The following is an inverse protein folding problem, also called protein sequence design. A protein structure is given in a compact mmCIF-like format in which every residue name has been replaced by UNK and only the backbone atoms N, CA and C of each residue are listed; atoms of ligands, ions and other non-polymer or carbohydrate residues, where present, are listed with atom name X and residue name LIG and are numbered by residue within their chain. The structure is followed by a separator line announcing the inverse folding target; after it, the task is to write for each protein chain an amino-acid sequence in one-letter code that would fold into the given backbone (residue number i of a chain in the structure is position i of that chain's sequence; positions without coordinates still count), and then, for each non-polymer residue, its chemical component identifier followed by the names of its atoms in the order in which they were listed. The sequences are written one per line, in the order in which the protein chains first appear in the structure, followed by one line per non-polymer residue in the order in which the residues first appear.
data_IF_719989595074
#
_entry.id   IF_719989595074
#
_cell.length_a   1.000
_cell.length_b   1.000
_cell.length_c   1.000
_cell.angle_alpha   90.00
_cell.angle_beta   90.00
_cell.angle_gamma   90.00
#
_symmetry.space_group_name_H-M   'P 1'
#
loop_
_entity.id
_entity.type
_entity.pdbx_description
1 polymer ?
#
# COMPACT_ATOMS: atom_id res chain seq x y z
N UNK A 1 17.04 4.92 -11.69
CA UNK A 1 15.45 6.61 -11.81
C UNK A 1 14.48 6.19 -11.48
N UNK A 2 14.06 6.51 -10.36
CA UNK A 2 12.63 6.33 -9.93
C UNK A 2 11.88 7.06 -10.34
N UNK A 3 12.01 7.79 -11.07
CA UNK A 3 10.88 8.83 -11.74
C UNK A 3 10.41 7.98 -13.38
N UNK A 4 11.20 7.49 -13.89
CA UNK A 4 11.11 7.01 -15.24
C UNK A 4 9.36 5.88 -15.29
N UNK A 5 8.99 6.07 -16.48
CA UNK A 5 7.99 5.33 -16.55
C UNK A 5 8.58 3.52 -16.68
N UNK A 6 8.71 3.00 -16.46
CA UNK A 6 8.92 1.30 -16.74
C UNK A 6 8.54 0.71 -18.66
N UNK A 7 8.88 0.42 -19.19
CA UNK A 7 8.51 0.11 -20.14
C UNK A 7 7.25 -0.69 -20.20
N UNK A 8 6.76 -1.33 -19.48
CA UNK A 8 5.22 -1.62 -19.81
C UNK A 8 5.05 -0.63 -19.28
N UNK A 9 4.98 -0.03 -18.25
CA UNK A 9 3.91 1.32 -18.16
C UNK A 9 3.59 2.26 -18.83
N UNK A 10 4.90 2.24 -20.05
CA UNK A 10 4.46 3.59 -21.36
C UNK A 10 3.78 2.06 -22.22
N UNK A 11 3.90 0.77 -22.33
CA UNK A 11 3.19 0.30 -23.46
C UNK A 11 1.70 0.53 -22.75
N UNK A 12 1.31 0.12 -21.95
CA UNK A 12 -0.13 0.61 -21.01
C UNK A 12 -0.38 2.22 -21.25
N UNK A 13 0.17 2.97 -20.99
CA UNK A 13 -0.18 4.28 -21.38
C UNK A 13 -0.43 4.65 -23.05
N UNK A 14 0.47 4.15 -23.82
CA UNK A 14 0.48 4.59 -25.16
C UNK A 14 -1.17 3.82 -25.40
N UNK A 15 -1.47 2.35 -25.58
CA UNK A 15 -2.29 1.71 -25.13
C UNK A 15 -3.68 2.50 -25.40
N UNK A 16 -3.78 2.57 -23.64
CA UNK A 16 -4.51 3.26 -23.18
C UNK A 16 -5.39 4.54 -23.04
N UNK A 17 -4.28 5.12 -23.26
CA UNK A 17 -4.43 6.95 -23.38
C UNK A 17 -3.90 7.48 -21.82
N UNK A 18 -3.78 6.62 -20.63
CA UNK A 18 -3.67 7.02 -19.30
C UNK A 18 -2.53 5.75 -18.86
N UNK A 19 -2.31 6.31 -17.25
CA UNK A 19 -1.55 5.49 -16.48
C UNK A 19 -2.17 5.02 -15.49
N UNK A 20 -2.42 3.54 -15.01
CA UNK A 20 -3.53 3.14 -14.19
C UNK A 20 -2.42 3.50 -12.59
N UNK A 21 -3.06 3.76 -12.00
CA UNK A 21 -2.42 4.18 -10.49
C UNK A 21 -2.64 2.59 -9.80
N UNK A 22 -1.16 2.47 -9.47
CA UNK A 22 -0.72 1.48 -8.57
C UNK A 22 -0.91 1.63 -7.22
N UNK A 23 -2.02 0.77 -6.26
CA UNK A 23 -1.96 0.76 -5.00
C UNK A 23 -1.54 0.05 -4.09
N UNK A 24 -0.42 0.67 -3.31
CA UNK A 24 0.10 -0.29 -2.81
C UNK A 24 -0.32 -0.16 -0.71
N UNK A 25 -0.20 -1.03 -0.34
CA UNK A 25 -1.26 -1.44 1.11
C UNK A 25 -0.55 -1.72 2.13
N UNK A 26 -0.17 -1.24 2.79
CA UNK A 26 1.19 -1.45 3.79
C UNK A 26 0.40 -1.51 5.31
N UNK A 27 0.39 -2.55 5.70
CA UNK A 27 -0.09 -3.16 7.09
C UNK A 27 0.91 -3.70 7.97
N UNK A 28 0.89 -3.90 9.11
CA UNK A 28 1.42 -4.61 9.88
C UNK A 28 1.52 -3.89 11.75
N UNK A 29 1.91 -4.70 12.64
CA UNK A 29 1.62 -4.59 14.01
C UNK A 29 2.33 -2.95 14.21
N UNK A 30 1.64 -2.73 15.33
CA UNK A 30 1.93 -1.36 16.12
C UNK A 30 3.91 -1.56 16.46
N UNK A 31 4.12 -0.13 16.57
CA UNK A 31 5.75 -0.05 17.10
C UNK A 31 6.75 -1.02 15.45
N UNK A 32 6.08 -1.72 14.81
CA UNK A 32 6.94 -1.47 13.49
C UNK A 32 7.87 -1.01 12.81
N UNK A 33 7.85 0.48 12.69
CA UNK A 33 8.13 1.42 11.66
C UNK A 33 7.33 1.93 10.67
N UNK A 34 6.31 1.56 10.10
CA UNK A 34 5.61 1.67 9.11
C UNK A 34 5.58 3.03 8.62
N UNK A 35 5.55 4.21 9.58
CA UNK A 35 5.41 5.97 9.02
C UNK A 35 7.06 5.48 8.95
N UNK A 36 8.04 5.78 9.58
CA UNK A 36 9.60 6.13 8.86
C UNK A 36 9.75 4.90 7.73
N UNK A 37 9.07 4.04 7.08
CA UNK A 37 9.60 3.34 6.35
C UNK A 37 8.81 4.24 4.74
N UNK A 38 7.33 4.46 5.37
CA UNK A 38 6.79 5.02 4.15
C UNK A 38 6.92 6.25 3.72
N UNK A 39 7.72 7.04 5.06
CA UNK A 39 7.92 8.78 4.40
C UNK A 39 9.79 8.15 3.93
N UNK A 40 10.30 7.18 4.07
CA UNK A 40 11.55 7.18 3.32
C UNK A 40 11.31 6.85 1.84
N UNK A 41 10.22 6.31 2.00
CA UNK A 41 9.34 5.95 0.51
C UNK A 41 8.77 7.04 -0.54
N UNK A 42 8.60 7.55 0.29
CA UNK A 42 7.66 8.87 -0.29
C UNK A 42 8.77 9.87 -0.63
N UNK A 43 9.88 9.75 0.23
CA UNK A 43 11.34 10.90 -0.21
C UNK A 43 12.61 10.47 -1.44
N UNK A 44 11.77 8.83 -1.45
CA UNK A 44 12.49 8.03 -2.96
C UNK A 44 11.56 8.16 -3.64
N UNK A 45 10.81 8.75 -3.56
CA UNK A 45 9.45 8.29 -4.90
C UNK A 45 8.75 9.58 -5.02
N UNK A 46 9.32 10.74 -5.69
CA UNK A 46 7.89 11.65 -6.15
C UNK A 46 6.84 11.49 -6.15
N UNK A 47 6.80 10.83 -7.63
CA UNK A 47 5.84 10.25 -7.84
C UNK A 47 4.68 9.22 -7.21
N UNK A 48 4.81 8.78 -6.00
CA UNK A 48 4.24 8.50 -4.80
C UNK A 48 3.68 9.27 -4.01
N UNK A 49 2.42 9.30 -3.87
CA UNK A 49 1.29 9.83 -3.41
C UNK A 49 0.71 9.09 -2.00
N UNK A 50 0.43 9.60 -0.94
CA UNK A 50 -0.23 8.50 0.13
C UNK A 50 -1.34 8.99 0.54
N UNK A 51 -2.74 7.70 1.20
CA UNK A 51 -3.92 7.89 1.44
C UNK A 51 -3.83 8.37 2.66
N UNK A 52 -4.14 9.40 3.57
CA UNK A 52 -4.62 9.98 4.53
C UNK A 52 -5.58 9.58 5.14
N UNK A 53 -5.49 8.94 6.24
CA UNK A 53 -6.55 8.02 7.43
C UNK A 53 -7.20 9.48 8.21
N UNK A 54 -8.44 8.89 8.26
CA UNK A 54 -9.06 9.96 9.88
C UNK A 54 -8.40 8.84 10.91
N UNK A 55 -8.89 9.66 12.25
CA UNK A 55 -8.80 8.91 13.31
C UNK A 55 -8.69 9.87 14.15
N UNK A 56 -9.61 9.52 15.66
CA UNK A 56 -10.07 10.59 16.84
C UNK A 56 -8.85 10.42 17.29
N UNK A 57 -7.84 9.54 17.33
CA UNK A 57 -6.57 9.51 18.44
C UNK A 57 -5.92 11.10 18.21
N UNK A 58 -5.93 11.28 19.57
CA UNK A 58 -4.61 12.68 19.78
C UNK A 58 -3.94 12.93 18.74
N UNK A 59 -3.54 13.86 17.95
CA UNK A 59 -1.73 13.87 17.37
C UNK A 59 -0.96 13.74 18.22
N UNK A 60 0.33 13.07 18.00
CA UNK A 60 1.57 12.68 18.48
C UNK A 60 2.50 14.31 18.00
N UNK A 61 3.87 14.75 19.03
CA UNK A 61 4.53 15.59 19.17
C UNK A 61 5.17 15.59 17.03
N UNK A 62 5.27 14.44 16.83
CA UNK A 62 6.19 13.59 15.65
C UNK A 62 5.26 14.28 14.51
N UNK A 63 3.61 14.21 14.89
CA UNK A 63 3.11 14.12 13.69
C UNK A 63 2.58 15.50 13.49
N UNK A 64 2.07 15.39 11.97
CA UNK A 64 1.67 16.53 11.43
C UNK A 64 0.46 16.56 10.45
N UNK A 65 -1.07 17.39 10.98
CA UNK A 65 -2.21 17.29 10.03
C UNK A 65 -2.03 17.14 8.83
N UNK A 66 -2.85 16.79 8.07
CA UNK A 66 -2.73 16.27 6.60
C UNK A 66 -1.57 15.54 6.71
N UNK A 67 -0.75 15.27 6.93
CA UNK A 67 0.51 14.69 6.17
C UNK A 67 0.70 12.81 6.36
N UNK A 68 0.15 12.65 7.79
CA UNK A 68 0.39 11.30 8.31
C UNK A 68 -1.75 10.89 8.05
N UNK A 69 -2.59 11.45 8.73
CA UNK A 69 -3.58 11.30 9.19
C UNK A 69 -4.18 12.66 9.11
N UNK A 70 -5.82 12.61 9.11
CA UNK A 70 -6.38 13.77 9.45
C UNK A 70 -7.01 13.78 10.97
N UNK A 71 -6.31 14.67 11.58
CA UNK A 71 -7.07 14.35 13.30
C UNK A 71 -8.20 14.98 13.49
N UNK A 72 -9.14 14.37 13.82
CA UNK A 72 -10.70 14.72 13.85
C UNK A 72 -11.13 14.57 15.49
N UNK A 73 -12.12 15.35 15.50
CA UNK A 73 -12.72 14.76 16.84
C UNK A 73 -13.85 14.01 16.52
N UNK A 74 -14.40 13.07 17.76
CA UNK A 74 -15.49 12.21 17.48
C UNK A 74 -16.66 12.47 16.50
N UNK A 75 -17.41 14.01 17.40
CA UNK A 75 -18.06 15.11 16.54
C UNK A 75 -18.28 15.27 14.92
N UNK A 76 -16.98 15.41 14.18
CA UNK A 76 -16.53 15.50 13.16
C UNK A 76 -16.28 14.29 12.64
N UNK A 77 -15.55 13.22 13.16
CA UNK A 77 -15.39 12.30 12.54
C UNK A 77 -17.08 11.12 12.16
N UNK A 78 -17.90 11.45 13.41
CA UNK A 78 -19.67 10.97 12.92
C UNK A 78 -20.17 11.80 12.13
N UNK A 79 -19.88 12.96 11.47
CA UNK A 79 -20.38 13.62 10.43
C UNK A 79 -20.04 13.75 8.99
N UNK A 80 -18.57 12.99 9.21
CA UNK A 80 -17.85 12.80 8.28
C UNK A 80 -18.84 11.04 7.45
N UNK A 81 -18.69 10.39 8.63
CA UNK A 81 -19.70 8.70 8.41
C UNK A 81 -20.75 8.77 7.73
N UNK A 82 -21.60 10.05 8.17
CA UNK A 82 -23.14 10.20 7.88
C UNK A 82 -23.08 10.80 6.67
N UNK A 83 -22.16 11.57 5.99
CA UNK A 83 -22.22 12.02 4.68
C UNK A 83 -21.31 11.51 3.80
N UNK A 84 -21.02 9.36 4.28
CA UNK A 84 -20.52 8.82 3.27
C UNK A 84 -18.96 9.09 2.54
N UNK A 85 -18.49 9.96 3.61
CA UNK A 85 -17.07 10.32 3.43
C UNK A 85 -16.11 9.21 3.71
N UNK A 86 -16.38 8.56 4.57
CA UNK A 86 -15.37 7.48 5.44
C UNK A 86 -15.76 6.08 4.99
N UNK A 87 -14.36 5.40 4.41
CA UNK A 87 -14.96 3.97 3.73
C UNK A 87 -15.64 2.93 4.83
N UNK A 88 -14.92 3.09 6.12
CA UNK A 88 -15.52 1.96 7.55
C UNK A 88 -16.26 2.13 7.85
N UNK A 89 -16.62 3.73 7.84
CA UNK A 89 -17.55 3.88 9.14
C UNK A 89 -19.00 4.45 8.32
N UNK A 90 -19.79 4.50 8.42
CA UNK A 90 -21.51 4.41 8.43
C UNK A 90 -22.44 5.02 9.61
N UNK A 91 -23.54 5.26 9.43
CA UNK A 91 -24.65 5.96 10.46
C UNK A 91 -24.33 4.69 11.94
N UNK A 92 -24.36 3.47 11.81
CA UNK A 92 -24.58 2.02 12.83
C UNK A 92 -22.81 2.25 13.06
N UNK A 93 -22.10 1.93 12.48
CA UNK A 93 -20.49 1.56 12.35
C UNK A 93 -19.78 2.82 12.15
N UNK A 94 -19.20 3.19 13.57
CA UNK A 94 -18.16 4.33 13.88
C UNK A 94 -16.72 4.00 13.80
N UNK A 95 -16.31 3.44 12.37
CA UNK A 95 -15.00 3.38 11.98
C UNK A 95 -14.77 2.16 12.85
N UNK A 96 -13.36 1.70 12.86
CA UNK A 96 -13.11 0.49 13.44
C UNK A 96 -11.42 1.07 14.46
N UNK A 97 -11.73 0.46 15.51
CA UNK A 97 -10.93 0.24 17.35
C UNK A 97 -10.09 -0.46 17.21
N UNK A 98 -8.96 -0.60 16.36
CA UNK A 98 -7.55 -1.13 16.31
C UNK A 98 -7.45 -1.88 17.66
N UNK A 99 -7.54 -0.97 18.54
CA UNK A 99 -6.89 -1.60 19.95
C UNK A 99 -7.76 -1.73 21.03
N UNK A 100 -9.39 -1.66 20.69
CA UNK A 100 -10.12 -1.62 21.93
C UNK A 100 -10.12 -0.31 22.79
N UNK A 101 -9.56 0.68 22.83
CA UNK A 101 -9.14 1.54 23.07
C UNK A 101 -9.70 3.70 22.88
N UNK A 102 -10.55 2.90 22.38
CA UNK A 102 -12.09 3.98 21.88
C UNK A 102 -11.60 4.84 20.99
N UNK A 103 -10.29 4.66 20.30
CA UNK A 103 -9.73 5.66 19.36
C UNK A 103 -9.63 4.96 18.08
N UNK A 104 -10.74 5.32 16.82
CA UNK A 104 -11.12 4.75 15.73
C UNK A 104 -10.26 5.40 14.56
N UNK A 105 -10.55 4.54 13.31
CA UNK A 105 -9.56 4.88 12.51
C UNK A 105 -10.76 4.36 11.31
N UNK A 106 -10.76 5.45 9.98
CA UNK A 106 -10.99 5.21 8.52
C UNK A 106 -10.16 5.70 7.59
N UNK A 107 -10.31 5.01 6.31
CA UNK A 107 -9.90 5.74 5.25
C UNK A 107 -10.87 6.70 4.29
N UNK A 108 -10.75 7.71 3.56
CA UNK A 108 -11.81 8.37 3.10
C UNK A 108 -12.35 7.37 1.88
N UNK A 109 -13.72 7.68 2.02
CA UNK A 109 -14.22 7.38 0.74
C UNK A 109 -14.07 6.61 -0.62
N UNK A 110 -13.17 7.52 -1.07
CA UNK A 110 -12.72 7.68 -1.84
C UNK A 110 -10.88 7.80 -2.17
N UNK A 111 -10.44 6.70 -2.01
CA UNK A 111 -8.90 6.71 -1.52
C UNK A 111 -8.04 7.56 -2.45
N UNK A 112 -8.35 8.15 -3.57
CA UNK A 112 -7.96 9.04 -4.82
C UNK A 112 -8.04 10.18 -4.76
N UNK A 113 -9.21 10.97 -4.09
CA UNK A 113 -9.57 12.07 -4.30
C UNK A 113 -8.85 13.28 -3.72
N UNK A 114 -8.43 13.03 -2.86
CA UNK A 114 -6.34 13.66 -2.26
C UNK A 114 -5.37 13.28 -2.61
N UNK A 115 -5.49 12.50 -3.65
CA UNK A 115 -3.99 12.34 -4.04
C UNK A 115 -3.88 13.12 -5.59
N UNK A 116 -2.90 13.99 -6.08
CA UNK A 116 -2.42 14.56 -7.22
C UNK A 116 -2.68 14.02 -8.80
N UNK A 117 -2.96 14.02 -9.44
CA UNK A 117 -3.20 13.37 -10.55
C UNK A 117 -2.04 12.58 -11.28
N UNK A 118 -0.99 13.67 -10.85
CA UNK A 118 0.56 13.24 -11.48
C UNK A 118 1.19 11.80 -11.05
N UNK A 119 0.76 11.50 -9.76
CA UNK A 119 1.28 10.94 -8.63
C UNK A 119 0.54 9.41 -8.83
N UNK A 120 0.98 8.42 -9.57
CA UNK A 120 0.76 7.02 -10.33
C UNK A 120 0.95 5.82 -9.53
N UNK A 121 1.88 6.21 -8.56
CA UNK A 121 2.07 4.98 -7.22
C UNK A 121 1.36 5.87 -6.21
N UNK A 122 0.68 4.80 -5.42
CA UNK A 122 -0.51 5.12 -4.17
C UNK A 122 0.07 4.66 -2.80
N UNK A 123 0.18 4.87 -1.79
CA UNK A 123 0.07 4.44 -0.86
C UNK A 123 -0.34 4.28 0.22
N UNK A 124 -1.18 3.50 0.99
CA UNK A 124 -2.14 3.32 1.95
C UNK A 124 -1.54 2.29 3.58
N UNK A 125 -1.44 3.16 4.46
CA UNK A 125 -0.95 2.20 5.71
C UNK A 125 -2.36 1.97 6.31
N UNK A 126 -2.67 1.01 6.80
CA UNK A 126 -4.04 0.56 7.49
C UNK A 126 -3.59 -0.85 8.34
N UNK A 127 -4.57 -0.77 8.69
CA UNK A 127 -4.17 -2.47 9.65
C UNK A 127 -5.21 -3.93 8.79
N UNK A 128 -4.88 -4.14 9.33
CA UNK A 128 -5.25 -5.93 8.41
C UNK A 128 -6.70 -6.17 7.85
N UNK A 129 -7.93 -5.29 8.74
CA UNK A 129 -8.60 -5.22 8.48
C UNK A 129 -9.03 -4.13 7.61
N UNK A 130 -8.22 -3.05 7.35
CA UNK A 130 -8.56 -1.97 6.72
C UNK A 130 -7.89 -2.34 5.01
N UNK A 131 -6.93 -3.40 5.01
CA UNK A 131 -6.24 -4.35 3.78
C UNK A 131 -7.01 -5.10 3.38
N UNK A 132 -7.79 -4.96 3.96
CA UNK A 132 -8.79 -6.65 3.62
C UNK A 132 -9.91 -6.20 3.12
N UNK A 133 -10.39 -5.20 3.19
CA UNK A 133 -11.61 -4.13 2.82
C UNK A 133 -10.70 -3.10 1.38
N UNK A 134 -9.55 -2.83 1.66
CA UNK A 134 -8.70 -2.23 0.11
C UNK A 134 -8.67 -3.23 -1.06
N UNK A 135 -8.19 -4.95 -0.46
CA UNK A 135 -8.28 -5.55 -1.24
C UNK A 135 -9.66 -6.03 -2.32
N UNK A 136 -10.89 -5.89 -1.25
CA UNK A 136 -12.16 -6.08 -1.92
C UNK A 136 -12.72 -4.95 -2.49
N UNK A 137 -12.12 -3.71 -2.43
CA UNK A 137 -12.66 -2.59 -3.29
C UNK A 137 -11.72 -2.32 -4.55
N UNK A 138 -10.77 -3.05 -4.30
CA UNK A 138 -9.28 -2.18 -5.34
C UNK A 138 -8.75 -4.41 -5.61
N UNK A 139 -9.32 -4.80 -6.19
CA UNK A 139 -8.60 -6.33 -6.69
C UNK A 139 -7.19 -6.36 -7.15
N UNK A 140 -6.91 -5.22 -7.79
CA UNK A 140 -5.66 -4.70 -8.63
C UNK A 140 -4.51 -4.18 -7.61
N UNK A 141 -4.87 -3.89 -5.85
CA UNK A 141 -3.83 -3.47 -5.09
C UNK A 141 -2.60 -4.47 -4.58
N UNK A 142 -1.86 -3.75 -4.17
CA UNK A 142 -0.30 -4.68 -3.76
C UNK A 142 -0.54 -4.45 -2.29
N UNK A 143 -0.41 -5.93 -1.66
CA UNK A 143 -0.45 -5.51 -0.40
C UNK A 143 0.99 -6.49 0.39
N UNK A 144 1.33 -5.79 1.21
CA UNK A 144 2.68 -5.71 1.98
C UNK A 144 2.26 -5.42 3.11
N UNK A 145 2.75 -6.96 4.19
CA UNK A 145 2.82 -7.05 5.38
C UNK A 145 4.22 -6.72 6.05
N UNK A 146 4.42 -5.85 6.74
CA UNK A 146 5.69 -5.25 7.53
C UNK A 146 5.72 -5.60 8.86
N UNK A 147 6.85 -6.83 9.25
CA UNK A 147 6.73 -6.92 10.42
C UNK A 147 8.27 -7.26 11.01
N UNK A 148 8.59 -6.96 12.63
CA UNK A 148 9.69 -7.70 13.28
C UNK A 148 9.44 -8.69 13.88
N UNK A 149 11.12 -9.25 14.12
CA UNK A 149 10.95 -10.03 15.63
C UNK A 149 10.51 -9.54 16.79
N UNK A 150 9.48 -10.33 17.47
CA UNK A 150 8.83 -9.88 18.93
C UNK A 150 9.71 -9.44 19.97
N UNK A 151 10.85 -9.47 19.52
CA UNK A 151 11.75 -8.87 20.88
C UNK A 151 11.89 -7.17 20.41
N UNK A 152 12.13 -7.08 19.24
CA UNK A 152 11.96 -5.62 18.79
C UNK A 152 11.20 -5.07 19.11
N UNK A 153 10.06 -5.23 18.45
CA UNK A 153 8.39 -4.89 18.68
C UNK A 153 8.13 -4.40 20.06
N UNK A 154 8.31 -5.43 21.10
CA UNK A 154 8.35 -5.14 22.42
C UNK A 154 9.07 -3.55 22.69
N UNK A 155 10.23 -4.19 22.41
CA UNK A 155 11.56 -2.55 22.90
C UNK A 155 11.10 -1.16 22.07
N UNK A 156 10.52 -1.64 20.49
CA UNK A 156 9.92 -0.12 20.29
C UNK A 156 8.74 0.26 20.82
N UNK A 157 7.58 -0.70 21.23
CA UNK A 157 6.92 -0.54 21.89
C UNK A 157 6.93 0.71 22.65
N UNK A 158 7.59 0.10 24.06
CA UNK A 158 8.17 0.52 25.18
C UNK A 158 8.97 1.98 25.09
N UNK A 159 10.28 1.92 24.26
CA UNK A 159 10.46 3.09 23.90
C UNK A 159 9.65 4.48 23.37
N UNK A 160 8.32 4.11 22.48
CA UNK A 160 7.83 5.35 22.12
C UNK A 160 6.50 5.24 23.22
N UNK A 161 6.36 4.85 24.33
CA UNK A 161 5.80 5.50 25.18
C UNK A 161 6.65 5.87 26.68
N UNK A 162 7.78 5.96 26.76
CA UNK A 162 8.78 6.22 27.52
C UNK A 162 8.10 5.34 29.07
N UNK A 163 8.63 4.03 28.91
CA UNK A 163 8.31 3.08 29.94
C UNK A 163 7.25 3.30 30.57
N UNK A 164 6.78 4.20 30.65
CA UNK A 164 4.88 4.65 31.54
C UNK A 164 4.17 3.93 31.15
N UNK A 165 4.24 3.02 30.07
CA UNK A 165 2.87 1.89 29.97
C UNK A 165 2.58 0.79 30.10
N UNK A 166 1.61 0.59 31.29
CA UNK A 166 1.26 -0.25 32.27
C UNK A 166 1.08 -2.01 31.39
N UNK A 167 1.32 -3.05 32.30
CA UNK A 167 1.93 -3.85 31.94
C UNK A 167 0.21 -4.68 30.79
N UNK A 168 -0.86 -3.97 31.40
CA UNK A 168 -2.47 -4.42 30.84
C UNK A 168 -2.29 -3.97 29.73
N UNK A 169 -1.52 -2.71 29.16
CA UNK A 169 -1.76 -2.12 28.06
C UNK A 169 -0.08 -3.11 26.77
N UNK A 170 0.56 -3.04 27.44
CA UNK A 170 1.30 -3.71 27.08
C UNK A 170 0.92 -5.14 26.28
N UNK A 171 0.61 -5.76 27.16
CA UNK A 171 -0.20 -6.86 26.80
C UNK A 171 -1.22 -7.16 26.27
N UNK A 172 -1.68 -6.17 26.19
CA UNK A 172 -3.34 -6.03 24.84
C UNK A 172 -2.29 -5.77 23.48
N UNK A 173 -1.41 -4.93 23.41
CA UNK A 173 -0.80 -4.66 21.89
C UNK A 173 -0.02 -5.25 21.37
N UNK A 174 0.45 -6.49 22.61
CA UNK A 174 0.85 -8.04 21.93
C UNK A 174 0.14 -8.82 21.39
N UNK A 175 -0.85 -8.48 22.14
CA UNK A 175 -2.28 -9.68 21.86
C UNK A 175 -2.49 -9.59 20.02
N UNK A 176 -2.85 -8.03 19.80
CA UNK A 176 -3.31 -7.88 18.63
C UNK A 176 -2.30 -7.81 17.69
N UNK A 177 -0.51 -7.50 18.26
CA UNK A 177 0.18 -7.59 17.21
C UNK A 177 0.42 -9.21 17.00
N UNK A 178 0.42 -10.14 17.96
CA UNK A 178 0.08 -11.47 17.35
C UNK A 178 -0.72 -12.07 16.27
N UNK A 179 -2.53 -11.15 16.98
CA UNK A 179 -3.35 -11.70 16.01
C UNK A 179 -3.14 -11.20 14.42
N UNK A 180 -2.49 -9.88 14.24
CA UNK A 180 -1.85 -9.22 13.31
C UNK A 180 -0.71 -10.51 12.05
N UNK A 181 0.02 -10.45 12.66
CA UNK A 181 1.08 -11.73 12.46
C UNK A 181 0.53 -13.04 11.80
N UNK A 182 -0.07 -13.21 12.52
CA UNK A 182 -1.84 -14.58 11.99
C UNK A 182 -2.01 -14.13 10.74
N UNK A 183 -2.47 -12.91 10.25
CA UNK A 183 -2.60 -12.76 9.32
C UNK A 183 -1.73 -12.28 8.28
N UNK A 184 -0.44 -12.11 8.18
CA UNK A 184 0.40 -11.69 7.37
C UNK A 184 0.28 -12.75 6.32
N UNK A 185 -0.26 -14.25 6.22
CA UNK A 185 -0.29 -15.10 5.00
C UNK A 185 -1.44 -14.51 4.16
N UNK A 186 -2.23 -13.80 4.61
CA UNK A 186 -3.20 -13.08 3.21
C UNK A 186 -2.96 -11.96 2.50
N UNK A 187 -1.30 -12.08 2.78
CA UNK A 187 -0.46 -10.67 1.77
C UNK A 187 0.20 -11.20 0.89
N UNK A 188 0.54 -10.14 -0.18
CA UNK A 188 1.37 -10.58 -1.28
C UNK A 188 2.93 -10.68 -0.81
N UNK A 189 3.17 -10.03 0.04
CA UNK A 189 4.53 -9.99 0.47
C UNK A 189 4.76 -9.41 2.31
N UNK A 190 5.76 -10.31 2.55
CA UNK A 190 5.90 -9.90 3.78
C UNK A 190 7.65 -9.19 3.80
N UNK A 191 7.81 -8.24 4.05
CA UNK A 191 9.03 -7.85 4.76
C UNK A 191 9.21 -7.62 6.49
N UNK A 192 10.66 -7.91 6.57
CA UNK A 192 11.14 -7.93 8.15
C UNK A 192 11.76 -6.41 8.47
N UNK A 193 11.15 -5.30 9.32
CA UNK A 193 11.87 -4.13 9.50
C UNK A 193 12.91 -4.97 10.90
N UNK A 194 14.17 -5.38 11.34
CA UNK A 194 14.77 -5.60 12.26
C UNK A 194 15.39 -4.09 12.68
N UNK A 195 16.11 -4.27 13.86
CA UNK A 195 16.74 -3.16 14.97
C UNK A 195 17.91 -3.04 13.47
N UNK A 196 17.99 -1.76 13.55
CA UNK A 196 18.76 -1.01 12.93
C UNK A 196 19.09 -1.52 11.22
N UNK A 197 18.05 -1.66 10.70
CA UNK A 197 17.84 -2.33 9.29
C UNK A 197 16.87 -1.39 8.09
N UNK A 198 16.57 -0.12 8.70
CA UNK A 198 15.99 0.23 8.28
C UNK A 198 16.17 0.35 6.90
N UNK A 199 17.34 0.68 6.33
CA UNK A 199 17.48 0.87 5.06
C UNK A 199 17.33 -0.36 3.96
N UNK A 200 17.82 -1.52 4.80
CA UNK A 200 17.35 -2.83 3.78
C UNK A 200 15.57 -3.67 3.88
N UNK A 201 15.23 -2.42 4.93
CA UNK A 201 13.51 -2.78 4.53
C UNK A 201 13.04 -1.69 3.50
N UNK A 202 13.33 -0.60 3.21
CA UNK A 202 13.28 0.18 2.64
C UNK A 202 13.42 -0.21 0.87
N UNK A 203 14.75 -0.72 0.86
CA UNK A 203 15.30 -0.68 0.01
C UNK A 203 14.40 -2.72 -1.00
N UNK A 204 13.79 -3.41 0.53
CA UNK A 204 13.24 -4.71 -0.20
C UNK A 204 12.38 -4.16 -0.84
N UNK A 205 11.17 -3.00 -0.14
CA UNK A 205 10.03 -2.00 -0.41
C UNK A 205 10.16 -1.78 -1.82
N UNK A 206 11.03 -1.30 -2.03
CA UNK A 206 11.40 -0.84 -3.49
C UNK A 206 11.46 -1.58 -4.58
N UNK A 207 12.16 -3.16 -3.90
CA UNK A 207 12.21 -3.87 -5.37
C UNK A 207 10.58 -4.23 -5.42
N UNK A 208 10.01 -4.54 -4.78
CA UNK A 208 8.67 -4.87 -4.74
C UNK A 208 7.94 -3.93 -5.59
N UNK A 209 7.84 -2.48 -5.53
CA UNK A 209 7.68 -1.54 -6.48
C UNK A 209 7.92 -1.77 -7.41
N UNK A 210 9.37 -1.66 -7.75
CA UNK A 210 9.73 -2.16 -9.27
C UNK A 210 9.08 -2.94 -9.91
N UNK A 211 8.90 -4.34 -9.13
CA UNK A 211 8.40 -5.44 -9.49
C UNK A 211 7.38 -5.59 -9.81
N UNK A 212 6.20 -4.68 -9.63
CA UNK A 212 5.33 -4.42 -9.22
C UNK A 212 4.52 -3.75 -10.57
N UNK A 213 5.54 -2.53 -11.10
CA UNK A 213 5.52 -1.63 -12.07
C UNK A 213 5.39 -2.38 -13.08
N UNK A 214 6.44 -3.55 -13.56
CA UNK A 214 6.70 -4.28 -14.84
C UNK A 214 5.66 -5.42 -14.44
N UNK A 215 4.70 -5.63 -14.04
CA UNK A 215 3.92 -6.68 -13.99
C UNK A 215 2.82 -6.40 -15.34
N UNK A 216 2.84 -7.33 -16.34
CA UNK A 216 1.53 -7.23 -17.45
C UNK A 216 0.23 -7.14 -16.40
N UNK A 217 -0.54 -6.10 -17.06
CA UNK A 217 -2.20 -5.84 -16.62
C UNK A 217 -3.02 -5.51 -17.66
N UNK A 218 -3.69 -5.54 -16.78
CA UNK A 218 -5.15 -4.96 -18.30
C UNK A 218 -4.33 -3.43 -19.03
N UNK A 219 -4.81 -3.74 -19.88
CA UNK A 219 -4.74 -2.32 -20.82
C UNK A 219 -3.05 -2.96 -21.72
N UNK A 220 -2.16 -3.89 -21.40
CA UNK A 220 -1.11 -4.18 -21.32
C UNK A 220 -1.52 -5.03 -22.74
N UNK A 221 -1.01 -4.34 -24.11
CA UNK A 221 -0.79 -4.23 -25.71
C UNK A 221 -0.22 -3.90 -26.53
N UNK A 222 1.31 -5.14 -26.42
CA UNK A 222 2.42 -4.81 -27.27
C UNK A 222 2.11 -5.04 -28.63
N UNK A 223 1.47 -5.49 -28.90
CA UNK A 223 1.02 -5.38 -31.06
C UNK A 223 0.50 -4.33 -31.01
N UNK A 224 -0.14 -3.51 -30.39
CA UNK A 224 -1.03 -1.86 -30.69
C UNK A 224 0.29 -0.85 -30.79
N UNK A 225 1.13 -1.26 -30.00
CA UNK A 225 2.36 -0.17 -29.93
C UNK A 225 3.59 -0.35 -30.52
N UNK A 226 3.59 -1.60 -31.18
CA UNK A 226 4.52 -1.97 -32.55
C UNK A 226 4.58 -1.23 -33.97
N UNK A 227 5.43 -1.04 -34.60
CA UNK A 227 5.34 -0.23 -36.28
C UNK A 227 4.59 -1.81 -37.25
N UNK A 228 3.68 -1.71 -37.64
CA UNK A 228 3.05 -2.44 -38.39
C UNK A 228 3.74 -3.35 -39.35
N UNK A 229 4.89 -3.54 -39.48
CA UNK A 229 6.09 -3.97 -40.21
C UNK A 229 7.02 -4.52 -39.62
N UNK A 230 6.97 -4.51 -38.16
CA UNK A 230 7.75 -4.80 -36.90
C UNK A 230 8.43 -6.25 -37.40
N UNK A 231 7.14 -7.11 -37.92
CA UNK A 231 7.71 -8.83 -37.81
C UNK A 231 7.62 -8.81 -39.88
N UNK A 232 7.51 -8.11 -40.61
CA UNK A 232 7.36 -8.25 -42.10
C UNK A 232 9.02 -8.46 -42.24
N UNK A 233 10.26 -8.56 -41.74
CA UNK A 233 10.97 -8.79 -42.11
C UNK A 233 11.37 -10.27 -41.89
N UNK A 234 10.94 -11.36 -41.38
CA UNK A 234 10.53 -12.93 -41.23
C UNK A 234 10.56 -13.47 -43.03
N UNK A 235 11.45 -14.36 -43.30
CA UNK A 235 11.39 -14.43 -44.90
C UNK A 235 10.24 -15.39 -44.52
N UNK A 236 9.36 -15.44 -45.38
CA UNK A 236 7.94 -16.55 -45.86
C UNK A 236 8.14 -17.63 -45.59
N UNK A 237 7.33 -18.51 -44.71
CA UNK A 237 7.82 -19.49 -44.74
C UNK A 237 7.66 -20.20 -45.92
N UNK A 238 8.53 -20.98 -45.87
CA UNK A 238 9.02 -21.81 -46.90
C UNK A 238 7.91 -22.64 -46.84
N UNK A 239 6.56 -22.65 -47.89
CA UNK A 239 6.27 -24.15 -48.18
C UNK A 239 6.50 -25.37 -48.59
N UNK A 240 6.80 -26.31 -47.51
CA UNK A 240 7.20 -27.44 -48.18
C UNK A 240 6.44 -28.08 -48.79
N UNK A 241 6.55 -27.52 -50.26
CA UNK A 241 5.62 -28.11 -51.31
C UNK A 241 6.04 -29.60 -51.27
N UNK A 242 5.30 -31.00 -50.70
CA UNK A 242 5.56 -32.10 -50.73
C UNK A 242 5.83 -32.64 -51.89
N UNK A 243 7.31 -32.95 -52.23
CA UNK A 243 7.43 -33.95 -53.52
C UNK A 243 6.80 -35.33 -53.01
N UNK A 244 5.25 -35.53 -54.17
CA UNK A 244 5.11 -37.05 -54.47
C UNK A 244 5.87 -37.55 -55.15
N UNK A 245 7.01 -38.36 -55.32
CA UNK A 245 7.77 -39.14 -56.01
C UNK A 245 6.77 -40.37 -56.36
N UNK A 246 7.10 -40.66 -57.61
CA UNK A 246 6.32 -41.47 -58.26
C UNK A 246 6.44 -42.61 -57.86
#
# INVERSE_FOLDING_TARGET
MPDELTDVERVIQQTTGRLERLLFVVAGPSGVGKNTIINQLLANHPQMGRVRTYTTRERREDEVEGEQYHFVTPEQFRELALAGKLMEADATTLGHDVYGLGKVYSMPADIFEEIPPDKHLVIAEVDVVGARRLRERYPGCVTIFITAPPADLVHRIRERHDETMDAESLGQRMRTAHEQIRAAKEFDYVVFNREGDLHRTVEAIEHIIHAERMRVRAGFDLEAVLPPDAFSVLPPEESETGSAAP
#
